data_IF_779340206702
#
_entry.id   IF_779340206702
#
_cell.length_a   1.000
_cell.length_b   1.000
_cell.length_c   1.000
_cell.angle_alpha   90.00
_cell.angle_beta   90.00
_cell.angle_gamma   90.00
#
_symmetry.space_group_name_H-M   'P 1'
#
loop_
_entity.id
_entity.type
_entity.pdbx_description
1 polymer ?
#
# COMPACT_ATOMS: atom_id res chain seq x y z
N UNK A 1 -6.53 8.77 -13.47
CA UNK A 1 -6.31 7.71 -12.77
C UNK A 1 -7.30 7.41 -12.01
N UNK A 2 -8.14 6.27 -11.07
CA UNK A 2 -9.13 6.14 -10.13
C UNK A 2 -8.82 7.03 -8.97
N UNK A 3 -7.63 7.69 -8.34
CA UNK A 3 -7.26 7.93 -7.30
C UNK A 3 -7.19 9.64 -7.42
N UNK A 4 -7.65 10.08 -9.00
CA UNK A 4 -7.72 11.58 -9.03
C UNK A 4 -8.78 11.95 -9.38
N UNK A 5 -9.97 10.87 -9.79
CA UNK A 5 -11.41 11.31 -9.83
C UNK A 5 -11.70 10.73 -8.42
N UNK A 6 -11.24 10.28 -7.62
CA UNK A 6 -12.11 10.06 -6.47
C UNK A 6 -11.45 11.91 -5.81
N UNK A 7 -10.36 12.21 -5.25
CA UNK A 7 -10.10 13.42 -5.04
C UNK A 7 -10.64 14.38 -5.72
N UNK A 8 -10.89 14.75 -7.17
CA UNK A 8 -11.67 15.94 -8.04
C UNK A 8 -13.09 16.05 -7.17
N UNK A 9 -13.75 14.49 -6.77
CA UNK A 9 -14.90 15.01 -5.81
C UNK A 9 -14.48 15.45 -4.53
N UNK A 10 -13.77 15.91 -3.86
CA UNK A 10 -13.38 16.62 -2.58
C UNK A 10 -12.52 17.44 -2.77
N UNK A 11 -12.57 18.77 -2.81
CA UNK A 11 -11.56 19.37 -3.62
C UNK A 11 -10.80 20.49 -2.46
N UNK A 12 -11.78 20.15 -1.28
CA UNK A 12 -10.74 21.03 -0.11
C UNK A 12 -9.76 20.20 0.71
N UNK A 13 -9.59 18.92 0.30
CA UNK A 13 -8.82 17.87 0.83
C UNK A 13 -7.29 17.84 0.57
N UNK A 14 -6.94 18.03 2.19
CA UNK A 14 -5.13 18.45 1.94
C UNK A 14 -4.05 17.71 1.47
N UNK A 15 -4.97 16.68 2.98
CA UNK A 15 -3.96 15.26 2.93
C UNK A 15 -4.78 13.90 2.89
N UNK A 16 -4.50 13.62 1.74
CA UNK A 16 -5.35 11.98 1.69
C UNK A 16 -4.73 10.80 2.06
N UNK A 17 -5.26 9.66 2.89
CA UNK A 17 -4.91 8.41 3.28
C UNK A 17 -5.68 7.48 2.84
N UNK A 18 -4.73 6.70 1.29
CA UNK A 18 -5.52 5.97 0.76
C UNK A 18 -4.67 4.47 1.01
N UNK A 19 -5.83 3.63 1.71
CA UNK A 19 -5.86 2.58 2.18
C UNK A 19 -6.23 1.38 1.32
N UNK A 20 -5.11 -0.05 1.02
CA UNK A 20 -5.97 -0.54 0.59
C UNK A 20 -6.47 -1.98 1.20
N UNK A 21 -7.64 -2.38 0.82
CA UNK A 21 -8.74 -2.87 1.72
C UNK A 21 -7.80 -4.76 1.50
N UNK A 22 -7.28 -5.02 0.58
CA UNK A 22 -5.93 -6.28 1.00
C UNK A 22 -5.37 -6.30 2.28
N UNK A 23 -4.90 -5.28 2.28
CA UNK A 23 -4.36 -5.20 4.08
C UNK A 23 -5.42 -5.12 5.19
N UNK A 24 -5.43 -6.38 6.10
CA UNK A 24 -6.53 -6.24 6.94
C UNK A 24 -6.11 -5.75 8.05
N UNK A 25 -4.35 -5.76 8.35
CA UNK A 25 -4.15 -5.56 9.59
C UNK A 25 -3.20 -4.27 10.21
N UNK A 26 -3.80 -3.48 9.54
CA UNK A 26 -3.11 -1.94 9.41
C UNK A 26 -3.28 -1.53 10.85
N UNK A 27 -2.71 -0.81 11.57
CA UNK A 27 -2.19 -0.61 12.60
C UNK A 27 -2.75 1.33 13.24
N UNK A 28 -3.96 1.34 13.35
CA UNK A 28 -3.76 2.58 13.67
C UNK A 28 -2.91 3.87 13.78
N UNK A 29 -2.03 3.42 15.02
CA UNK A 29 -1.18 4.13 15.16
C UNK A 29 0.13 4.60 13.92
N UNK A 30 0.17 3.32 13.35
CA UNK A 30 1.24 3.61 11.98
C UNK A 30 0.57 4.31 11.29
N UNK A 31 -0.67 4.70 10.72
CA UNK A 31 -1.69 5.56 9.73
C UNK A 31 -1.23 7.12 10.02
N UNK A 32 -1.92 6.85 11.59
CA UNK A 32 -1.42 8.26 12.37
C UNK A 32 -0.08 9.08 12.03
N UNK A 33 0.52 8.10 12.13
CA UNK A 33 2.39 8.63 12.27
C UNK A 33 2.51 9.06 10.60
N UNK A 34 2.31 8.25 9.52
CA UNK A 34 1.97 8.92 8.00
C UNK A 34 1.12 10.24 7.86
N UNK A 35 0.20 10.15 8.52
CA UNK A 35 -0.87 11.52 8.02
C UNK A 35 0.01 12.48 9.22
N UNK A 36 0.18 12.27 10.24
CA UNK A 36 1.40 13.68 11.03
C UNK A 36 2.90 13.81 10.14
N UNK A 37 3.28 13.40 9.47
CA UNK A 37 4.65 13.20 8.49
C UNK A 37 3.81 14.24 7.27
N UNK A 38 2.96 13.95 6.81
CA UNK A 38 2.60 14.72 5.68
C UNK A 38 1.95 15.89 6.42
N UNK A 39 0.91 15.53 7.49
CA UNK A 39 0.22 16.90 7.88
C UNK A 39 1.49 18.75 8.45
N UNK A 40 2.18 17.68 8.95
CA UNK A 40 3.54 18.86 9.94
C UNK A 40 4.29 19.14 8.74
N UNK A 41 4.54 18.33 7.52
CA UNK A 41 5.13 18.88 5.92
C UNK A 41 6.31 18.28 6.39
N UNK A 42 6.87 17.06 7.49
CA UNK A 42 8.13 16.62 7.57
C UNK A 42 8.09 15.39 6.13
N UNK A 43 7.15 15.40 4.55
CA UNK A 43 7.25 14.59 4.07
C UNK A 43 5.94 15.12 3.32
N UNK A 44 5.78 15.03 1.86
CA UNK A 44 5.15 15.66 1.06
C UNK A 44 3.91 13.92 0.39
N UNK A 45 4.74 12.85 0.55
CA UNK A 45 4.23 11.54 0.35
C UNK A 45 5.03 10.78 1.55
N UNK A 46 4.48 10.03 1.88
CA UNK A 46 4.91 8.38 3.13
C UNK A 46 3.86 7.45 2.49
N UNK A 47 4.68 6.06 2.85
CA UNK A 47 4.07 4.44 2.52
C UNK A 47 4.29 4.16 3.45
N UNK A 48 3.62 2.83 4.07
CA UNK A 48 3.89 1.86 4.09
C UNK A 48 5.12 1.01 4.22
N UNK A 49 5.93 -0.10 4.85
CA UNK A 49 7.14 -0.61 4.44
C UNK A 49 7.23 -1.34 5.64
N UNK A 50 7.85 -2.50 4.95
CA UNK A 50 8.71 -3.39 5.94
C UNK A 50 10.53 -3.74 5.97
N UNK A 51 10.95 -3.55 6.76
CA UNK A 51 12.30 -3.79 6.75
C UNK A 51 12.96 -5.37 6.19
N UNK A 52 13.08 -4.87 4.51
CA UNK A 52 13.93 -5.91 3.64
C UNK A 52 15.74 -6.04 4.12
N UNK A 53 15.74 -7.18 4.24
CA UNK A 53 17.29 -8.08 4.21
C UNK A 53 17.35 -9.21 3.52
N UNK A 54 16.53 -9.25 1.93
CA UNK A 54 16.75 -10.14 1.12
C UNK A 54 17.57 -9.62 0.25
N UNK A 55 18.62 -11.14 -0.26
CA UNK A 55 19.50 -10.83 -1.48
C UNK A 55 18.63 -10.81 -2.90
N UNK A 56 18.22 -10.01 -3.24
CA UNK A 56 17.42 -10.08 -4.46
C UNK A 56 18.25 -10.30 -5.87
N UNK A 57 17.75 -11.08 -6.95
CA UNK A 57 17.96 -11.36 -8.01
C UNK A 57 17.08 -11.59 -9.28
N UNK A 58 17.43 -10.95 -10.11
CA UNK A 58 17.05 -10.52 -11.24
C UNK A 58 17.10 -11.68 -12.51
N UNK A 59 16.26 -12.10 -13.17
CA UNK A 59 16.41 -12.91 -13.99
C UNK A 59 16.42 -11.84 -15.51
N UNK A 60 17.09 -12.47 -16.37
CA UNK A 60 17.54 -11.66 -17.65
C UNK A 60 18.15 -12.34 -18.41
N UNK A 61 17.56 -13.04 -19.93
CA UNK A 61 18.14 -13.48 -20.92
C UNK A 61 19.05 -15.32 -20.80
N UNK A 62 17.86 -15.76 -19.37
CA UNK A 62 18.13 -16.81 -18.96
C UNK A 62 18.91 -17.02 -17.69
N UNK A 63 19.55 -15.85 -17.45
CA UNK A 63 20.93 -16.13 -16.62
C UNK A 63 20.08 -14.88 -15.48
N UNK A 64 20.80 -15.18 -13.60
CA UNK A 64 20.52 -14.61 -12.59
C UNK A 64 21.20 -13.37 -12.24
N UNK A 65 21.07 -12.23 -11.97
CA UNK A 65 22.02 -11.53 -11.71
C UNK A 65 21.44 -10.50 -10.52
N UNK A 66 22.53 -10.21 -9.28
CA UNK A 66 22.13 -9.48 -8.24
C UNK A 66 21.53 -8.00 -8.27
N UNK A 67 20.65 -7.90 -7.61
CA UNK A 67 20.34 -6.00 -7.67
C UNK A 67 20.44 -5.76 -6.04
N UNK A 68 20.98 -4.94 -6.17
CA UNK A 68 21.92 -3.68 -5.11
C UNK A 68 22.65 -4.99 -4.10
N UNK A 69 23.10 -5.90 -4.59
CA UNK A 69 23.99 -6.57 -3.79
C UNK A 69 25.56 -7.32 -5.12
N UNK A 70 26.54 -7.42 -4.61
CA UNK A 70 27.40 -8.02 -5.25
C UNK A 70 27.41 -9.61 -5.46
N UNK A 71 27.32 -10.37 -6.04
CA UNK A 71 27.33 -11.93 -6.12
C UNK A 71 28.40 -12.61 -5.48
N UNK A 72 29.66 -12.50 -5.52
CA UNK A 72 30.69 -12.86 -4.78
C UNK A 72 31.30 -12.61 -3.24
N UNK A 73 30.55 -11.29 -3.26
CA UNK A 73 30.56 -10.76 -1.80
C UNK A 73 29.05 -10.62 -1.40
N UNK A 74 28.78 -11.89 -0.02
CA UNK A 74 27.71 -11.74 0.70
C UNK A 74 28.14 -11.16 1.82
N UNK A 75 27.78 -9.85 1.93
CA UNK A 75 28.11 -9.18 3.24
C UNK A 75 27.08 -10.00 4.22
N UNK A 76 27.51 -9.79 5.61
CA UNK A 76 26.74 -9.79 6.90
C UNK A 76 25.58 -8.93 7.04
N UNK A 77 23.50 -9.46 7.09
CA UNK A 77 22.61 -8.72 7.30
C UNK A 77 22.98 -7.42 7.97
N UNK A 78 23.73 -7.09 8.80
CA UNK A 78 24.27 -5.88 9.70
C UNK A 78 24.78 -5.07 9.24
N UNK A 79 25.34 -5.38 8.15
CA UNK A 79 26.42 -4.69 6.83
C UNK A 79 25.73 -4.26 6.02
N UNK A 80 24.37 -4.48 5.81
CA UNK A 80 23.76 -4.27 4.78
C UNK A 80 23.46 -2.83 4.78
N UNK A 81 23.39 -1.76 4.15
CA UNK A 81 22.52 -0.79 3.92
C UNK A 81 21.24 -0.89 4.04
N UNK A 82 20.34 0.09 5.05
CA UNK A 82 19.12 0.20 5.22
C UNK A 82 17.95 -0.08 4.18
N UNK A 83 17.47 -0.90 3.81
CA UNK A 83 16.28 -1.09 2.96
C UNK A 83 15.20 -1.69 3.24
N UNK A 84 13.91 -0.80 2.48
CA UNK A 84 12.53 -1.65 3.30
C UNK A 84 11.89 -1.71 1.63
N UNK A 85 11.28 -2.35 1.72
CA UNK A 85 10.20 -3.26 0.73
C UNK A 85 8.52 -2.39 0.87
N UNK A 86 8.18 -1.58 0.46
CA UNK A 86 6.71 -1.36 0.10
C UNK A 86 5.96 -2.57 0.15
N UNK A 87 4.78 -1.90 1.49
CA UNK A 87 3.90 -3.41 1.63
C UNK A 87 2.62 -3.05 1.47
N UNK A 88 2.32 -1.82 0.15
CA UNK A 88 0.88 -1.48 -0.35
C UNK A 88 -0.30 -1.33 0.54
N UNK A 89 0.06 -1.36 2.12
CA UNK A 89 -1.32 -1.27 2.90
C UNK A 89 -2.13 -0.05 2.84
N UNK A 90 -0.97 1.35 2.77
CA UNK A 90 -1.27 2.32 2.89
C UNK A 90 -0.20 3.78 2.00
N UNK A 91 -1.21 4.55 1.51
CA UNK A 91 -0.27 5.50 1.30
C UNK A 91 -0.70 6.69 1.83
N UNK A 92 0.11 7.83 2.10
CA UNK A 92 -0.44 9.40 2.79
C UNK A 92 0.20 10.18 1.96
N UNK A 93 -0.54 11.31 1.45
CA UNK A 93 0.40 12.08 0.35
C UNK A 93 -0.74 13.23 0.47
N UNK A 94 0.12 14.72 0.11
CA UNK A 94 -0.98 15.92 -0.16
C UNK A 94 -1.14 15.55 -2.09
N UNK A 95 -2.86 16.17 -1.69
CA UNK A 95 -3.50 16.19 -2.54
C UNK A 95 -3.56 16.94 -3.64
N UNK A 96 -2.93 18.29 -3.50
CA UNK A 96 -1.82 18.95 -4.25
C UNK A 96 -1.20 18.43 -5.19
N UNK A 97 -0.78 17.15 -4.49
CA UNK A 97 1.38 17.37 -4.99
C UNK A 97 0.24 15.76 -6.09
N UNK A 98 -0.29 14.99 -6.08
CA UNK A 98 -1.21 14.06 -6.76
C UNK A 98 -1.73 14.72 -8.01
N UNK A 99 -2.34 16.22 -7.71
CA UNK A 99 -3.53 16.70 -9.09
C UNK A 99 -1.99 17.71 -10.08
N UNK A 100 -0.95 18.04 -9.17
CA UNK A 100 0.21 18.65 -10.07
C UNK A 100 0.62 17.48 -11.10
N UNK A 101 1.14 16.27 -10.23
CA UNK A 101 1.84 15.30 -11.02
C UNK A 101 1.47 14.04 -11.54
N UNK A 102 0.56 13.66 -11.17
CA UNK A 102 -0.29 12.95 -11.64
C UNK A 102 0.12 11.56 -10.82
N UNK A 103 1.13 11.37 -10.10
CA UNK A 103 1.43 10.35 -9.24
C UNK A 103 1.15 10.75 -7.35
N UNK A 104 1.08 9.54 -6.57
CA UNK A 104 1.12 9.42 -5.39
C UNK A 104 2.41 9.90 -4.85
N UNK A 105 3.24 9.44 -5.65
CA UNK A 105 5.14 9.43 -4.89
C UNK A 105 5.77 11.54 -5.65
N UNK A 106 5.36 11.83 -4.85
CA UNK A 106 5.92 13.56 -5.16
C UNK A 106 6.35 14.05 -4.55
N UNK A 107 7.20 14.95 -4.26
CA UNK A 107 7.74 15.98 -3.31
C UNK A 107 8.79 14.90 -2.48
N UNK A 108 9.15 15.27 -1.30
CA UNK A 108 9.85 14.63 -0.31
C UNK A 108 9.37 13.43 0.30
N UNK A 109 9.58 12.14 -0.11
CA UNK A 109 8.80 10.66 -0.22
C UNK A 109 9.80 10.22 1.55
N UNK A 110 8.98 9.23 2.36
CA UNK A 110 9.12 9.21 3.62
C UNK A 110 8.29 7.55 3.54
N UNK A 111 8.31 6.48 4.81
CA UNK A 111 8.37 5.43 4.79
C UNK A 111 8.16 5.42 6.31
N UNK A 112 6.41 5.09 6.83
CA UNK A 112 6.47 4.39 8.16
C UNK A 112 6.59 3.04 8.20
N UNK A 113 7.95 2.56 8.73
CA UNK A 113 8.23 0.89 8.93
C UNK A 113 7.06 0.24 10.04
N UNK A 114 6.38 -0.54 9.14
CA UNK A 114 5.68 -1.64 9.69
C UNK A 114 6.04 -3.04 10.03
N UNK A 115 5.02 -3.68 11.21
CA UNK A 115 5.72 -5.16 11.52
C UNK A 115 5.50 -6.27 10.46
N UNK A 116 5.56 -7.14 10.42
CA UNK A 116 5.48 -8.40 9.52
C UNK A 116 4.25 -8.97 9.28
N UNK A 117 3.30 -8.83 10.27
CA UNK A 117 1.59 -9.06 9.96
C UNK A 117 0.71 -8.20 9.66
N UNK A 118 1.50 -6.77 10.07
CA UNK A 118 0.80 -5.32 9.29
C UNK A 118 1.10 -5.78 7.89
N UNK A 119 2.39 -6.10 7.23
CA UNK A 119 2.83 -6.14 5.74
C UNK A 119 2.04 -7.51 5.17
N UNK A 120 1.19 -8.07 5.63
CA UNK A 120 0.32 -9.59 5.01
C UNK A 120 -0.72 -8.54 4.01
N UNK A 121 -0.46 -9.20 2.98
CA UNK A 121 -1.79 -8.27 1.73
C UNK A 121 -2.54 -9.73 1.68
N UNK A 122 -3.61 -9.82 1.30
CA UNK A 122 -4.40 -10.79 0.66
C UNK A 122 -4.75 -10.86 -0.97
N UNK A 123 -3.65 -11.40 -1.44
CA UNK A 123 -3.98 -11.67 -3.10
C UNK A 123 -3.95 -13.11 -3.49
N UNK A 124 -3.67 -14.04 -2.83
CA UNK A 124 -4.61 -15.37 -2.90
C UNK A 124 -5.24 -16.00 -1.99
N UNK A 125 -5.92 -17.42 -2.13
CA UNK A 125 -6.73 -18.21 -1.25
C UNK A 125 -5.54 -18.45 -0.22
N UNK A 126 -4.04 -18.30 -0.14
CA UNK A 126 -3.15 -18.90 0.86
C UNK A 126 -3.41 -17.97 2.10
N UNK A 127 -2.94 -16.85 1.28
CA UNK A 127 -2.59 -15.52 2.23
C UNK A 127 -4.45 -15.00 2.73
N UNK A 128 -5.34 -15.04 2.04
CA UNK A 128 -7.20 -15.04 2.71
C UNK A 128 -6.86 -15.95 4.22
N UNK A 129 -6.25 -17.41 4.15
CA UNK A 129 -5.75 -18.41 4.66
C UNK A 129 -5.34 -18.07 6.11
N UNK A 130 -3.92 -17.40 6.11
CA UNK A 130 -2.84 -17.07 6.67
C UNK A 130 -3.70 -15.88 7.58
N UNK A 131 -4.52 -14.90 6.54
CA UNK A 131 -5.00 -13.96 7.37
C UNK A 131 -6.12 -14.21 8.14
N UNK A 132 -7.13 -14.84 8.49
CA UNK A 132 -7.80 -15.72 8.98
C UNK A 132 -6.81 -16.40 10.38
N UNK A 133 -6.07 -17.03 10.47
CA UNK A 133 -5.12 -17.50 11.40
C UNK A 133 -4.66 -16.62 12.09
N UNK A 134 -4.29 -15.29 11.42
CA UNK A 134 -3.58 -14.17 12.49
C UNK A 134 -4.42 -13.61 13.18
N UNK A 135 -5.97 -13.18 12.22
CA UNK A 135 -6.96 -12.89 12.84
C UNK A 135 -7.36 -13.19 14.27
N UNK A 136 -7.53 -14.51 14.31
CA UNK A 136 -8.24 -15.73 14.99
C UNK A 136 -7.31 -15.48 16.53
N UNK A 137 -5.86 -15.03 16.42
CA UNK A 137 -4.72 -15.19 17.54
C UNK A 137 -4.75 -13.29 18.03
N UNK A 138 -5.68 -12.71 17.52
CA UNK A 138 -5.46 -11.18 17.71
C UNK A 138 -6.63 -10.96 19.24
N UNK A 139 -5.81 -10.40 19.76
CA UNK A 139 -6.81 -9.81 21.22
C UNK A 139 -7.41 -8.32 20.21
N UNK A 140 -8.67 -8.06 19.87
CA UNK A 140 -9.63 -6.89 20.00
C UNK A 140 -9.13 -5.93 19.18
N UNK A 141 -9.73 -5.93 18.13
CA UNK A 141 -9.54 -4.48 17.00
C UNK A 141 -10.06 -3.42 17.21
N UNK A 142 -9.02 -2.13 17.77
CA UNK A 142 -9.09 -0.91 18.54
C UNK A 142 -9.51 -0.08 17.33
N UNK A 143 -11.21 0.68 17.39
CA UNK A 143 -11.43 1.48 16.24
C UNK A 143 -10.70 2.45 16.22
N UNK A 144 -10.62 2.65 14.54
CA UNK A 144 -9.89 3.86 13.92
C UNK A 144 -10.39 4.92 14.52
N UNK A 145 -9.68 6.51 14.66
CA UNK A 145 -10.08 7.16 15.05
C UNK A 145 -11.05 8.25 13.82
N UNK A 146 -11.44 9.51 14.53
CA UNK A 146 -12.87 10.26 13.41
C UNK A 146 -11.48 10.44 11.82
N UNK A 147 -11.88 9.59 10.47
CA UNK A 147 -11.93 9.81 9.53
C UNK A 147 -12.84 10.39 8.53
N UNK A 148 -12.05 11.64 7.66
CA UNK A 148 -12.78 12.36 6.93
C UNK A 148 -13.39 11.71 5.36
N UNK A 149 -12.36 11.19 4.99
CA UNK A 149 -12.74 9.90 4.27
C UNK A 149 -12.13 8.73 4.00
N UNK A 150 -12.77 7.33 3.31
CA UNK A 150 -11.59 6.46 3.30
C UNK A 150 -12.07 6.14 1.81
N UNK A 151 -10.42 5.96 1.46
CA UNK A 151 -11.02 5.81 -0.44
C UNK A 151 -10.42 4.32 -0.22
N UNK A 152 -11.36 2.81 -0.79
CA UNK A 152 -11.08 1.54 -1.14
C UNK A 152 -10.87 1.32 -2.16
N UNK A 153 -9.77 0.68 -3.11
CA UNK A 153 -9.45 -0.53 -4.54
C UNK A 153 -10.95 -0.67 -4.35
N UNK A 154 -11.25 -0.76 -5.97
CA UNK A 154 -12.91 -1.86 -6.04
C UNK A 154 -12.67 -2.82 -7.04
N UNK A 155 -11.42 -2.79 -7.27
CA UNK A 155 -11.80 -4.33 -8.88
C UNK A 155 -10.68 -5.32 -7.73
N UNK A 156 -11.32 -6.38 -8.00
CA UNK A 156 -11.18 -7.90 -7.13
C UNK A 156 -10.95 -7.93 -5.34
N UNK A 157 -12.11 -6.11 -5.27
CA UNK A 157 -12.30 -6.12 -3.69
C UNK A 157 -13.84 -6.10 -3.47
N UNK A 158 -14.31 -5.59 -4.28
CA UNK A 158 -15.65 -4.79 -4.40
C UNK A 158 -16.57 -5.91 -5.24
N UNK A 159 -15.78 -6.26 -6.14
CA UNK A 159 -16.20 -7.07 -7.71
C UNK A 159 -15.39 -8.20 -7.88
N UNK A 160 -16.00 -9.56 -8.56
CA UNK A 160 -15.49 -10.52 -9.26
C UNK A 160 -14.58 -10.65 -10.13
N UNK A 161 -14.13 -9.33 -10.46
CA UNK A 161 -13.04 -9.49 -11.59
C UNK A 161 -13.41 -9.48 -12.58
N UNK A 162 -15.04 -9.82 -12.74
CA UNK A 162 -15.62 -9.94 -14.25
C UNK A 162 -16.43 -8.48 -14.64
N UNK A 163 -15.89 -8.08 -15.55
CA UNK A 163 -16.41 -7.20 -16.36
C UNK A 163 -17.53 -7.97 -17.09
N UNK A 164 -18.73 -7.29 -17.45
CA UNK A 164 -20.01 -7.81 -18.44
C UNK A 164 -19.86 -6.97 -19.41
N UNK A 165 -19.16 -6.65 -20.75
CA UNK A 165 -19.53 -5.61 -21.78
C UNK A 165 -21.07 -5.86 -22.84
N UNK A 166 -21.68 -4.92 -22.95
CA UNK A 166 -23.33 -5.15 -23.79
C UNK A 166 -22.67 -5.28 -25.24
N UNK A 167 -23.52 -5.26 -25.88
CA UNK A 167 -23.59 -5.00 -27.50
C UNK A 167 -22.88 -3.37 -27.93
N UNK A 168 -23.43 -2.37 -27.16
CA UNK A 168 -23.26 -1.13 -27.36
C UNK A 168 -21.91 -0.80 -26.67
N UNK A 169 -20.86 -1.47 -26.31
CA UNK A 169 -19.65 -1.32 -25.07
C UNK A 169 -19.73 -0.71 -23.61
N UNK A 170 -20.81 -0.92 -23.30
CA UNK A 170 -21.27 -0.47 -21.89
C UNK A 170 -20.71 -1.55 -21.24
N UNK A 171 -19.82 -1.06 -19.91
CA UNK A 171 -19.02 -2.10 -19.18
C UNK A 171 -20.17 -2.16 -17.84
N UNK A 172 -20.19 -3.28 -17.29
CA UNK A 172 -20.78 -3.26 -16.06
C UNK A 172 -20.18 -4.02 -15.47
N UNK A 173 -20.08 -3.99 -13.44
CA UNK A 173 -19.30 -5.32 -12.99
C UNK A 173 -20.75 -5.29 -11.68
N UNK A 174 -20.16 -6.56 -11.33
CA UNK A 174 -21.03 -7.15 -10.40
C UNK A 174 -20.73 -6.52 -9.00
N UNK A 175 -21.82 -6.38 -8.17
CA UNK A 175 -20.85 -5.99 -7.06
C UNK A 175 -21.27 -6.88 -5.78
N UNK A 176 -20.79 -7.67 -5.22
CA UNK A 176 -20.69 -8.22 -3.97
C UNK A 176 -21.07 -7.72 -2.48
N UNK A 177 -22.08 -7.69 -2.04
CA UNK A 177 -22.61 -7.03 -0.72
C UNK A 177 -21.94 -7.85 0.52
#
# INVERSE_FOLDING_TARGET
>A
SALLHAIDQIPDADVVAFIQCTSPFIEPKDLDKACRMVSDGEADAVFSAVDDHGFRWEERDGAFHPVGHEAATRPRRQDLAPRVMETGAFYVFRAKGLRDSGSRFHGTISAVRVGRRESLEIDSAEDLSLARELAMNAETTRAIGPLDAVVCDFDGVHTDDHVWVDEKGVESVRVSR
#
